data_IF_908494993664
#
_entry.id   IF_908494993664
#
_cell.length_a   1.000
_cell.length_b   1.000
_cell.length_c   1.000
_cell.angle_alpha   90.00
_cell.angle_beta   90.00
_cell.angle_gamma   90.00
#
_symmetry.space_group_name_H-M   'P 1'
#
loop_
_entity.id
_entity.type
_entity.pdbx_description
1 polymer ?
#
# COMPACT_ATOMS: atom_id res chain seq x y z
N UNK A 1 -5.15 29.26 -5.84
CA UNK A 1 -4.48 28.64 -4.41
C UNK A 1 -3.67 27.37 -4.93
N UNK A 2 -2.54 26.81 -4.98
CA UNK A 2 -1.68 25.90 -4.99
C UNK A 2 -2.28 24.66 -3.89
N UNK A 3 -2.77 23.48 -4.71
CA UNK A 3 -3.04 22.22 -3.82
C UNK A 3 -1.76 21.00 -3.61
N UNK A 4 -1.65 21.21 -2.77
CA UNK A 4 -0.55 19.72 -2.50
C UNK A 4 -1.14 18.70 -2.62
N UNK A 5 -0.93 17.76 -3.05
CA UNK A 5 -1.43 16.50 -3.52
C UNK A 5 -0.68 15.18 -3.24
N UNK A 6 -1.67 14.17 -2.25
CA UNK A 6 -1.17 13.00 -1.81
C UNK A 6 -2.67 12.64 -2.12
N UNK A 7 -2.11 11.35 -2.71
CA UNK A 7 -3.34 10.18 -2.66
C UNK A 7 -2.81 8.90 -1.98
N UNK A 8 -3.56 8.25 -1.22
CA UNK A 8 -3.48 6.81 -0.92
C UNK A 8 -4.36 5.79 -1.49
N UNK A 9 -3.78 4.80 -2.33
CA UNK A 9 -4.22 3.57 -2.41
C UNK A 9 -3.94 2.49 -1.34
N UNK A 10 -5.15 1.97 -1.01
CA UNK A 10 -5.22 0.73 -0.52
C UNK A 10 -5.85 -0.55 -1.46
N UNK A 11 -5.73 -1.82 -1.07
CA UNK A 11 -6.21 -2.83 -1.49
C UNK A 11 -6.46 -3.67 -0.40
N UNK A 12 -7.12 -4.56 -0.75
CA UNK A 12 -7.48 -5.64 0.38
C UNK A 12 -8.21 -7.41 -0.58
N UNK A 13 -7.37 -8.32 -0.34
CA UNK A 13 -7.64 -9.59 -1.60
C UNK A 13 -7.55 -10.88 -0.43
N UNK A 14 -8.63 -11.55 -0.39
CA UNK A 14 -9.03 -12.72 0.15
C UNK A 14 -8.84 -13.82 -1.28
N UNK A 15 -7.63 -14.50 -0.87
CA UNK A 15 -7.08 -15.61 -2.09
C UNK A 15 -7.34 -16.79 -1.34
N UNK A 16 -6.76 -17.78 -2.22
CA UNK A 16 -7.01 -19.47 -2.65
C UNK A 16 -6.08 -19.89 -3.08
N UNK A 17 -5.30 -20.51 -2.05
CA UNK A 17 -3.86 -21.60 -2.31
C UNK A 17 -4.07 -23.17 -2.83
N UNK A 18 -4.55 -23.23 -3.99
CA UNK A 18 -5.22 -24.18 -4.89
C UNK A 18 -4.01 -25.97 -4.40
N UNK A 19 -2.79 -25.17 -4.22
CA UNK A 19 -1.84 -26.54 -4.24
C UNK A 19 -1.04 -26.82 -2.63
N UNK A 20 -1.54 -25.35 -1.97
CA UNK A 20 -0.55 -25.71 -0.69
C UNK A 20 -1.31 -26.68 0.36
N UNK A 21 -0.48 -27.48 1.08
CA UNK A 21 -0.40 -28.55 1.42
C UNK A 21 -0.34 -28.25 3.17
N UNK A 22 0.54 -27.02 3.14
CA UNK A 22 0.96 -26.68 4.68
C UNK A 22 1.38 -24.97 5.06
N UNK A 23 1.28 -24.44 6.42
CA UNK A 23 1.32 -23.01 6.18
C UNK A 23 3.26 -22.53 5.95
N UNK A 24 3.91 -23.44 5.66
CA UNK A 24 5.19 -22.91 4.75
C UNK A 24 5.05 -23.28 3.22
N UNK A 25 4.25 -23.90 2.45
CA UNK A 25 3.96 -23.34 1.54
C UNK A 25 3.44 -22.48 1.00
N UNK A 26 2.51 -22.20 1.98
CA UNK A 26 1.38 -21.01 1.68
C UNK A 26 2.08 -19.67 1.69
N UNK A 27 3.27 -19.72 3.00
CA UNK A 27 3.89 -18.76 3.20
C UNK A 27 5.22 -18.33 1.74
N UNK A 28 5.28 -19.78 1.89
CA UNK A 28 6.34 -19.65 0.22
C UNK A 28 5.83 -18.76 -0.58
N UNK A 29 4.71 -19.20 -1.39
CA UNK A 29 3.70 -18.58 -2.42
C UNK A 29 3.54 -16.94 -1.91
N UNK A 30 3.28 -16.90 -0.55
CA UNK A 30 2.76 -15.93 -0.08
C UNK A 30 4.37 -14.50 -0.53
N UNK A 31 5.27 -15.14 0.01
CA UNK A 31 6.61 -14.24 -0.29
C UNK A 31 7.06 -13.57 -1.68
N UNK A 32 6.69 -14.69 -2.12
CA UNK A 32 7.03 -14.06 -3.95
C UNK A 32 5.89 -12.79 -4.38
N UNK A 33 4.99 -12.95 -4.19
CA UNK A 33 3.89 -12.24 -4.55
C UNK A 33 4.02 -10.90 -3.59
N UNK A 34 4.31 -11.02 -2.30
CA UNK A 34 4.75 -9.95 -1.38
C UNK A 34 5.98 -9.24 -2.15
N UNK A 35 7.11 -9.59 -2.12
CA UNK A 35 8.03 -9.04 -2.77
C UNK A 35 7.74 -8.36 -4.02
N UNK A 36 7.14 -9.16 -5.22
CA UNK A 36 7.00 -8.33 -6.20
C UNK A 36 5.59 -7.24 -6.45
N UNK A 37 5.28 -7.32 -5.28
CA UNK A 37 4.41 -6.10 -4.86
C UNK A 37 5.45 -5.19 -4.64
N UNK A 38 5.79 -5.07 -3.25
CA UNK A 38 6.95 -4.35 -2.83
C UNK A 38 7.78 -3.94 -3.54
N UNK A 39 8.62 -4.75 -4.75
CA UNK A 39 9.23 -4.17 -5.60
C UNK A 39 8.50 -2.84 -6.58
N UNK A 40 7.12 -2.94 -6.53
CA UNK A 40 6.46 -1.42 -7.35
C UNK A 40 5.92 -1.05 -6.41
N UNK A 41 6.61 -0.84 -4.71
CA UNK A 41 6.39 0.43 -4.39
C UNK A 41 5.04 0.28 -3.32
N UNK A 42 4.90 -1.11 -3.47
CA UNK A 42 3.57 -1.22 -2.24
C UNK A 42 4.15 -1.85 -0.74
N UNK A 43 3.36 -1.44 0.53
CA UNK A 43 3.71 -1.17 1.84
C UNK A 43 2.53 -2.94 1.41
N UNK A 44 2.82 -3.93 1.75
CA UNK A 44 2.00 -5.02 1.94
C UNK A 44 2.22 -6.45 3.30
N UNK A 45 0.73 -6.38 3.85
CA UNK A 45 0.43 -7.31 4.79
C UNK A 45 -0.23 -8.17 4.61
N UNK A 46 0.11 -9.85 5.28
CA UNK A 46 -0.97 -10.89 5.31
C UNK A 46 -1.81 -10.49 6.73
N UNK A 47 -3.31 -9.98 6.29
CA UNK A 47 -3.94 -9.84 7.67
C UNK A 47 -4.72 -10.66 7.97
N UNK A 48 -4.95 -11.88 7.39
CA UNK A 48 -5.97 -12.56 8.15
C UNK A 48 -6.21 -14.12 7.63
N UNK A 49 -5.97 -14.98 8.33
CA UNK A 49 -6.05 -16.93 8.02
C UNK A 49 -4.57 -17.18 8.00
N UNK A 50 -3.60 -16.45 8.80
CA UNK A 50 -2.70 -17.27 9.16
C UNK A 50 -2.33 -18.48 9.28
N UNK A 51 -3.28 -19.25 9.74
CA UNK A 51 -3.08 -20.58 10.56
C UNK A 51 -3.98 -21.59 9.39
N UNK A 52 -4.76 -20.95 8.48
CA UNK A 52 -5.00 -22.01 7.52
C UNK A 52 -4.11 -22.06 6.06
N UNK A 53 -4.14 -23.22 5.72
CA UNK A 53 -2.75 -23.21 4.73
C UNK A 53 -3.74 -22.85 3.39
N UNK A 54 -4.54 -23.05 3.14
CA UNK A 54 -5.22 -22.81 1.81
C UNK A 54 -6.05 -21.08 1.87
N UNK A 55 -6.09 -20.71 2.55
CA UNK A 55 -7.03 -19.12 2.46
C UNK A 55 -5.97 -18.22 2.49
N UNK A 56 -5.82 -17.21 2.46
CA UNK A 56 -5.22 -15.58 2.78
C UNK A 56 -5.48 -14.64 2.64
N UNK A 57 -5.46 -13.47 3.30
CA UNK A 57 -5.97 -12.04 3.10
C UNK A 57 -5.08 -11.21 3.18
N UNK A 58 -5.05 -10.63 2.00
CA UNK A 58 -3.64 -9.73 1.68
C UNK A 58 -4.04 -8.39 2.05
N UNK A 59 -3.25 -7.20 2.73
CA UNK A 59 -3.58 -6.17 2.07
C UNK A 59 -2.63 -5.34 1.79
N UNK A 60 -2.39 -4.66 0.99
CA UNK A 60 -1.51 -3.71 -0.10
C UNK A 60 -2.10 -1.91 -0.02
N UNK A 61 -0.86 -1.15 -0.13
CA UNK A 61 -1.23 0.15 -0.03
C UNK A 61 0.19 0.81 -0.37
N UNK A 62 -0.26 1.71 -1.48
CA UNK A 62 0.67 2.73 -2.01
C UNK A 62 0.30 4.16 -1.67
N UNK A 63 1.14 5.20 -1.76
CA UNK A 63 0.97 6.82 -1.83
C UNK A 63 1.65 7.64 -3.11
N UNK A 64 0.82 8.04 -3.47
CA UNK A 64 1.70 8.80 -4.75
C UNK A 64 1.20 10.21 -5.00
N UNK A 65 1.52 11.80 -5.14
CA UNK A 65 1.39 12.65 -5.86
C UNK A 65 -0.31 13.10 -6.42
N UNK A 66 0.01 11.93 -7.45
CA UNK A 66 -0.92 11.83 -8.80
C UNK A 66 -2.15 10.22 -8.60
N UNK A 67 -3.45 10.94 -8.89
CA UNK A 67 -4.57 9.89 -8.70
C UNK A 67 -4.55 8.74 -9.30
N UNK A 68 -3.72 9.07 -10.88
CA UNK A 68 -3.52 8.54 -12.30
C UNK A 68 -2.46 7.69 -12.13
N UNK A 69 -1.52 8.11 -11.26
CA UNK A 69 -0.29 6.52 -11.07
C UNK A 69 -0.68 5.81 -10.08
N UNK A 70 -1.35 6.59 -9.05
CA UNK A 70 -1.70 5.33 -7.79
C UNK A 70 -2.79 4.56 -8.17
N UNK A 71 -3.73 4.71 -9.35
CA UNK A 71 -4.53 3.73 -10.11
C UNK A 71 -4.07 2.97 -10.93
N UNK A 72 -3.04 3.71 -11.38
CA UNK A 72 -2.32 2.56 -12.31
C UNK A 72 -1.42 1.41 -11.71
N UNK A 73 -0.99 1.82 -10.42
CA UNK A 73 -0.24 1.09 -9.84
C UNK A 73 -0.82 0.05 -9.64
N UNK A 74 -2.06 0.38 -8.48
CA UNK A 74 -3.33 -0.58 -7.89
C UNK A 74 -3.50 -1.77 -9.28
N UNK A 75 -3.87 -0.95 -10.34
CA UNK A 75 -4.41 -1.83 -11.60
C UNK A 75 -3.17 -2.95 -11.55
N UNK A 76 -1.98 -2.66 -11.49
CA UNK A 76 -0.75 -3.68 -12.26
C UNK A 76 -0.72 -4.61 -10.94
N UNK A 77 -0.96 -4.13 -9.78
CA UNK A 77 -1.22 -5.11 -8.42
C UNK A 77 -2.19 -5.73 -8.44
N UNK A 78 -3.13 -5.60 -8.71
CA UNK A 78 -4.67 -6.50 -8.92
C UNK A 78 -4.12 -7.70 -10.25
N UNK A 79 -3.50 -7.12 -11.41
CA UNK A 79 -3.56 -8.37 -12.56
C UNK A 79 -2.11 -9.15 -12.12
N UNK A 80 -1.29 -8.73 -10.81
CA UNK A 80 -0.35 -9.44 -10.78
C UNK A 80 -0.22 -10.90 -9.70
N UNK A 81 -1.52 -10.34 -9.12
CA UNK A 81 -2.36 -11.33 -7.73
C UNK A 81 -3.05 -12.01 -8.59
N UNK A 82 -4.02 -11.79 -9.54
CA UNK A 82 -4.50 -12.76 -10.34
C UNK A 82 -3.94 -13.84 -11.38
N UNK A 83 -3.08 -12.93 -11.31
CA UNK A 83 -2.06 -13.90 -12.59
C UNK A 83 -1.11 -15.37 -11.19
N UNK A 84 -1.09 -14.98 -10.19
CA UNK A 84 -0.56 -15.97 -9.20
C UNK A 84 -0.98 -16.55 -8.20
N UNK A 85 -2.56 -16.02 -7.79
CA UNK A 85 -3.75 -16.69 -6.98
C UNK A 85 -4.43 -16.53 -7.60
N UNK A 86 -5.28 -17.13 -6.84
CA UNK A 86 -6.95 -17.53 -7.40
C UNK A 86 -7.62 -16.53 -6.24
N UNK A 87 -7.86 -15.81 -6.51
CA UNK A 87 -8.56 -14.09 -6.26
C UNK A 87 -9.99 -14.63 -5.78
N UNK A 88 -10.74 -14.90 -4.38
CA UNK A 88 -11.78 -14.94 -4.11
C UNK A 88 -12.36 -13.68 -3.42
N UNK A 89 -12.43 -12.80 -3.43
CA UNK A 89 -13.04 -11.42 -3.07
C UNK A 89 -11.66 -10.55 -3.29
N UNK A 90 -12.15 -9.05 -3.66
CA UNK A 90 -10.71 -8.14 -4.04
C UNK A 90 -11.86 -6.87 -4.03
N UNK A 91 -11.59 -5.77 -2.90
CA UNK A 91 -12.15 -4.69 -2.67
C UNK A 91 -10.43 -3.47 -2.50
N UNK A 92 -11.10 -2.00 -3.01
CA UNK A 92 -9.94 -1.38 -3.22
C UNK A 92 -10.80 0.43 -3.27
N UNK A 93 -9.91 0.92 -2.68
CA UNK A 93 -10.13 2.75 -2.52
C UNK A 93 -8.75 3.30 -3.00
N UNK A 94 -9.11 4.54 -3.51
CA UNK A 94 -7.81 5.92 -3.50
C UNK A 94 -8.02 7.00 -2.50
N UNK A 95 -7.88 7.32 -1.27
CA UNK A 95 -8.16 8.65 -0.38
C UNK A 95 -7.30 9.53 -1.54
N UNK A 96 -7.99 10.79 -1.31
CA UNK A 96 -7.44 12.13 -1.41
C UNK A 96 -7.13 12.56 0.01
N UNK A 97 -6.00 12.54 0.46
CA UNK A 97 -5.28 13.27 1.50
C UNK A 97 -4.56 14.61 1.11
N UNK A 98 -4.71 15.27 -0.18
CA UNK A 98 -3.97 16.80 -0.45
C UNK A 98 -4.73 17.86 0.27
N UNK A 99 -3.92 18.70 0.92
CA UNK A 99 -4.24 20.16 1.51
C UNK A 99 -4.13 21.49 0.61
N UNK A 100 -5.22 22.10 0.63
CA UNK A 100 -4.77 23.66 0.32
C UNK A 100 -3.64 23.82 1.09
N UNK A 101 -2.35 24.81 0.08
CA UNK A 101 -1.44 25.44 0.89
C UNK A 101 -2.47 26.77 1.19
N UNK A 102 -2.05 26.85 2.58
CA UNK A 102 -2.44 28.17 3.74
C UNK A 102 -1.16 28.69 4.07
N UNK A 103 -0.26 29.68 2.99
CA UNK A 103 0.36 30.56 2.75
C UNK A 103 1.24 31.03 4.35
N UNK A 104 0.12 31.01 5.07
CA UNK A 104 0.03 31.54 6.95
C UNK A 104 1.16 30.33 7.70
N UNK A 105 0.78 28.95 7.16
CA UNK A 105 0.89 28.07 8.11
C UNK A 105 2.89 27.74 7.64
N UNK A 106 3.32 28.10 6.98
CA UNK A 106 4.64 27.95 6.46
C UNK A 106 5.49 28.78 7.02
N UNK A 107 5.36 29.76 7.30
CA UNK A 107 6.32 31.21 7.84
C UNK A 107 6.61 31.14 9.48
N UNK A 108 5.04 30.90 9.97
CA UNK A 108 5.12 30.70 11.42
C UNK A 108 6.32 30.08 12.17
N UNK A 109 6.49 28.53 11.51
CA UNK A 109 7.28 27.54 12.40
C UNK A 109 8.70 27.64 11.15
N UNK A 110 9.37 28.56 10.81
CA UNK A 110 10.54 28.56 10.66
C UNK A 110 11.67 29.64 11.08
N UNK A 111 11.11 30.57 11.91
CA UNK A 111 11.23 31.76 12.71
C UNK A 111 11.73 30.89 14.03
N UNK A 112 11.52 29.61 14.40
CA UNK A 112 11.78 29.71 15.81
C UNK A 112 12.76 28.64 16.52
N UNK A 113 13.90 28.10 14.81
CA UNK A 113 15.49 27.55 15.67
C UNK A 113 16.09 28.19 15.40
N UNK A 114 16.43 29.07 16.53
CA UNK A 114 17.46 29.83 16.91
C UNK A 114 18.42 29.03 17.23
N UNK A 115 19.20 28.46 16.83
CA UNK A 115 20.28 27.94 17.01
C UNK A 115 21.68 28.28 17.63
N UNK A 116 21.19 29.00 18.93
CA UNK A 116 22.05 30.54 19.41
C UNK A 116 22.44 29.83 20.34
N UNK A 117 22.72 28.72 21.11
CA UNK A 117 23.19 28.47 22.51
C UNK A 117 23.87 27.01 22.57
N UNK A 118 25.14 27.09 21.94
CA UNK A 118 26.28 26.58 22.64
C UNK A 118 27.42 26.75 22.19
N UNK A 119 27.92 27.70 23.41
CA UNK A 119 29.14 28.32 23.41
C UNK A 119 29.72 27.60 24.39
#
# INVERSE_FOLDING_TARGET
>A
MEKESLFVGIGRVSVRFRHSRSLKDKRHSLKSVKQKLTNMGFSVSECGYQDNPKLGLLGYAIAGNQSGEVNKLLDSADDLILQELEVLQKDRDVMDYGFEKDEGVLEENLEEDDYSEYE
#
